data_IF_311208799597
#
_entry.id   IF_311208799597
#
_cell.length_a   1.000
_cell.length_b   1.000
_cell.length_c   1.000
_cell.angle_alpha   90.00
_cell.angle_beta   90.00
_cell.angle_gamma   90.00
#
_symmetry.space_group_name_H-M   'P 1'
#
loop_
_entity.id
_entity.type
_entity.pdbx_description
1 polymer ?
#
# COMPACT_ATOMS: atom_id res chain seq x y z
N UNK A 1 -13.71 30.24 -1.50
CA UNK A 1 -13.89 31.17 0.18
C UNK A 1 -14.83 32.03 0.54
N UNK A 2 -15.57 32.18 1.35
CA UNK A 2 -16.83 32.74 1.69
C UNK A 2 -16.59 33.71 2.79
N UNK A 3 -16.25 35.19 2.05
CA UNK A 3 -15.84 36.08 3.54
C UNK A 3 -16.66 36.65 3.77
N UNK A 4 -18.48 36.49 3.77
CA UNK A 4 -19.27 37.20 4.08
C UNK A 4 -19.29 37.52 6.05
N UNK A 5 -19.22 38.16 6.69
CA UNK A 5 -19.31 38.35 7.57
C UNK A 5 -17.58 39.14 8.38
N UNK A 6 -16.78 38.52 7.28
CA UNK A 6 -15.51 38.80 8.20
C UNK A 6 -15.49 40.13 7.44
N UNK A 7 -14.53 40.83 8.81
CA UNK A 7 -14.09 42.22 8.78
C UNK A 7 -13.12 42.64 7.97
N UNK A 8 -12.99 43.77 6.64
CA UNK A 8 -11.46 44.40 6.19
C UNK A 8 -10.76 44.79 7.28
N UNK A 9 -9.73 44.36 7.23
CA UNK A 9 -8.60 44.71 8.05
C UNK A 9 -8.76 46.40 8.32
N UNK A 10 -8.49 46.84 7.18
CA UNK A 10 -8.41 48.15 6.66
C UNK A 10 -10.19 49.00 7.07
N UNK A 11 -10.89 48.65 6.62
CA UNK A 11 -12.00 49.67 7.35
C UNK A 11 -12.51 49.09 8.46
N UNK A 12 -12.80 47.89 8.91
CA UNK A 12 -13.28 47.42 9.89
C UNK A 12 -14.58 46.94 9.26
N UNK A 13 -15.18 47.08 7.97
CA UNK A 13 -16.61 46.77 7.48
C UNK A 13 -16.58 45.58 7.24
N UNK A 14 -17.59 44.97 7.53
CA UNK A 14 -18.00 43.49 7.37
C UNK A 14 -18.26 42.96 5.65
N UNK A 15 -17.65 42.48 5.21
CA UNK A 15 -17.80 41.74 3.75
C UNK A 15 -19.53 41.53 2.94
N UNK A 16 -19.56 41.62 2.34
CA UNK A 16 -21.01 41.49 1.97
C UNK A 16 -20.78 40.54 0.54
N UNK A 17 -21.81 40.21 0.08
CA UNK A 17 -21.91 39.10 -1.25
C UNK A 17 -21.50 40.11 -2.12
N UNK A 18 -21.87 41.19 -2.37
CA UNK A 18 -21.41 42.21 -3.76
C UNK A 18 -20.18 43.03 -3.52
N UNK A 19 -19.37 42.86 -2.35
CA UNK A 19 -17.88 43.55 -2.57
C UNK A 19 -16.93 42.70 -3.30
N UNK A 20 -16.19 43.50 -3.97
CA UNK A 20 -15.03 43.70 -4.67
C UNK A 20 -13.72 42.86 -3.76
N UNK A 21 -13.76 41.79 -3.31
CA UNK A 21 -12.95 41.62 -2.40
C UNK A 21 -11.66 40.89 -3.26
N UNK A 22 -9.81 41.65 -2.77
CA UNK A 22 -8.41 41.12 -2.88
C UNK A 22 -8.33 40.37 -2.10
N UNK A 23 -7.54 39.40 -1.92
CA UNK A 23 -6.51 38.52 -1.02
C UNK A 23 -5.20 38.88 -0.89
N UNK A 24 -4.35 38.99 0.24
CA UNK A 24 -3.04 39.23 0.01
C UNK A 24 -2.24 37.51 -0.19
N UNK A 25 -1.74 37.75 -1.83
CA UNK A 25 -0.76 36.73 -1.89
C UNK A 25 0.36 35.53 -1.20
N UNK A 26 1.22 36.65 -0.16
CA UNK A 26 1.31 35.69 0.74
C UNK A 26 1.01 35.36 2.00
N UNK A 27 0.46 35.95 2.97
CA UNK A 27 -0.49 35.60 3.98
C UNK A 27 -2.41 35.03 3.84
N UNK A 28 -2.66 35.38 2.47
CA UNK A 28 -4.40 35.19 2.64
C UNK A 28 -4.93 36.03 3.13
N UNK A 29 -4.86 36.91 3.82
CA UNK A 29 -5.87 38.22 4.77
C UNK A 29 -6.67 38.66 3.36
N UNK A 30 -7.86 38.98 3.24
CA UNK A 30 -9.13 39.23 2.94
C UNK A 30 -9.24 41.32 2.75
N UNK A 31 -9.23 42.00 1.92
CA UNK A 31 -9.63 43.06 1.91
C UNK A 31 -10.41 43.75 0.69
N UNK A 32 -11.13 44.59 1.10
CA UNK A 32 -11.78 45.22 0.31
C UNK A 32 -11.07 45.91 -1.34
N UNK A 33 -11.12 45.88 -2.23
CA UNK A 33 -10.03 45.89 -3.22
C UNK A 33 -9.83 47.81 -3.24
N UNK A 34 -10.91 48.57 -2.98
CA UNK A 34 -10.71 50.00 -2.52
C UNK A 34 -9.62 49.70 -1.79
N UNK A 35 -9.90 49.65 -0.62
CA UNK A 35 -9.04 49.82 1.12
C UNK A 35 -7.81 49.16 0.73
N UNK A 36 -7.53 48.65 -0.34
CA UNK A 36 -5.95 47.28 0.18
C UNK A 36 -5.01 48.27 -1.82
N UNK A 37 -5.89 49.23 -2.22
CA UNK A 37 -5.01 50.04 -3.34
C UNK A 37 -4.59 51.37 -2.57
N UNK A 38 -5.30 51.68 -1.50
CA UNK A 38 -5.23 53.18 -0.80
C UNK A 38 -4.24 52.68 -0.04
N UNK A 39 -4.10 51.77 0.65
CA UNK A 39 -2.76 51.00 1.71
C UNK A 39 -1.61 50.70 0.78
N UNK A 40 -1.65 50.58 -0.52
CA UNK A 40 -0.47 50.02 -1.36
C UNK A 40 0.01 48.55 -0.77
N UNK A 41 -0.28 48.55 0.29
CA UNK A 41 0.24 47.06 0.69
C UNK A 41 -0.29 46.24 1.30
N UNK A 42 -0.38 44.81 1.83
CA UNK A 42 -0.44 44.27 3.26
C UNK A 42 -0.13 44.72 4.48
N UNK A 43 -1.48 44.82 5.81
CA UNK A 43 -0.81 45.85 7.22
C UNK A 43 -0.39 44.26 7.82
N UNK A 44 -0.61 43.29 7.23
CA UNK A 44 0.17 42.40 8.38
C UNK A 44 1.56 41.55 7.67
N UNK A 45 1.82 42.73 8.06
CA UNK A 45 3.94 42.35 7.56
C UNK A 45 4.51 41.15 8.91
N UNK A 46 3.66 41.24 10.05
CA UNK A 46 4.50 40.29 10.95
C UNK A 46 4.00 38.57 10.87
N UNK A 47 3.21 38.64 9.62
CA UNK A 47 2.54 37.07 9.00
C UNK A 47 3.45 36.82 7.80
N UNK A 48 3.91 37.88 6.81
CA UNK A 48 4.68 37.56 5.97
C UNK A 48 6.47 37.00 6.22
N UNK A 49 6.80 37.76 7.47
CA UNK A 49 8.22 37.38 7.58
C UNK A 49 7.78 36.36 8.67
N UNK A 50 7.45 35.62 9.23
CA UNK A 50 6.85 34.91 10.24
C UNK A 50 6.44 33.08 8.76
N UNK A 51 5.85 33.30 8.02
CA UNK A 51 5.67 32.97 7.03
C UNK A 51 4.26 31.94 7.47
N UNK A 52 3.72 32.85 8.05
CA UNK A 52 1.67 32.30 9.14
C UNK A 52 1.07 33.29 7.91
N UNK A 53 -0.09 32.04 7.42
CA UNK A 53 -1.39 32.18 7.07
C UNK A 53 -2.16 33.04 7.96
N UNK A 54 -2.98 34.41 7.46
CA UNK A 54 -4.11 34.90 7.97
C UNK A 54 -5.10 33.76 8.27
N UNK A 55 -5.57 33.89 9.78
CA UNK A 55 -6.71 33.17 10.31
C UNK A 55 -7.84 34.62 10.38
N UNK A 56 -9.25 34.19 10.52
CA UNK A 56 -9.94 34.97 10.69
C UNK A 56 -10.62 35.21 12.57
N UNK A 57 -10.08 36.43 12.76
CA UNK A 57 -10.68 36.54 14.08
C UNK A 57 -11.77 35.28 14.78
N UNK A 58 -11.61 34.88 15.85
CA UNK A 58 -12.31 34.14 16.74
C UNK A 58 -13.32 35.02 17.15
N UNK A 59 -14.62 34.88 17.60
CA UNK A 59 -15.87 35.95 18.14
C UNK A 59 -15.14 35.63 19.81
N UNK A 60 -15.34 36.10 20.63
CA UNK A 60 -15.20 36.20 21.94
C UNK A 60 -16.07 34.90 22.82
N UNK A 61 -17.09 34.86 21.86
CA UNK A 61 -18.29 33.96 22.35
C UNK A 61 -18.30 32.43 21.79
N UNK A 62 -16.80 32.04 21.31
CA UNK A 62 -16.61 30.70 20.47
C UNK A 62 -16.26 30.01 21.56
N UNK A 63 -16.84 29.22 22.29
CA UNK A 63 -16.40 27.69 23.04
C UNK A 63 -14.84 27.92 23.08
N UNK A 64 -14.00 27.91 23.28
CA UNK A 64 -12.51 27.49 23.82
C UNK A 64 -12.48 25.40 23.04
N UNK A 65 -12.10 25.19 21.75
CA UNK A 65 -12.58 24.32 21.43
C UNK A 65 -10.97 24.13 20.96
N UNK A 66 -9.78 24.32 22.21
CA UNK A 66 -8.38 23.29 22.22
C UNK A 66 -9.05 22.03 23.24
N UNK A 67 -10.40 21.60 22.95
CA UNK A 67 -10.72 19.74 23.63
C UNK A 67 -10.08 19.29 22.88
N UNK A 68 -8.82 18.79 23.63
CA UNK A 68 -7.71 17.46 23.22
C UNK A 68 -8.49 16.67 22.12
N UNK A 69 -8.72 16.58 20.77
CA UNK A 69 -9.69 15.98 20.15
C UNK A 69 -8.87 14.61 20.14
N UNK A 70 -10.04 13.93 21.13
CA UNK A 70 -9.22 12.63 21.34
C UNK A 70 -9.24 11.17 20.11
N UNK A 71 -8.98 10.82 20.20
CA UNK A 71 -8.66 9.76 19.11
C UNK A 71 -9.94 8.47 19.36
N UNK A 72 -10.68 8.33 18.35
CA UNK A 72 -11.70 7.59 17.99
C UNK A 72 -11.81 6.21 18.33
N UNK A 73 -12.10 6.01 19.00
CA UNK A 73 -12.04 3.93 19.85
C UNK A 73 -12.46 3.54 18.55
N UNK A 74 -12.26 2.41 17.92
CA UNK A 74 -13.73 1.71 16.89
C UNK A 74 -14.21 0.97 17.70
N UNK A 75 -15.87 0.94 17.64
CA UNK A 75 -16.67 0.20 18.45
C UNK A 75 -16.43 -1.68 18.06
N UNK A 76 -16.06 -1.72 17.16
CA UNK A 76 -15.79 -2.95 16.42
C UNK A 76 -13.95 -3.86 17.00
N UNK A 77 -13.17 -3.32 16.98
CA UNK A 77 -11.86 -3.71 16.89
C UNK A 77 -11.20 -3.13 17.75
N UNK A 78 -11.63 -1.84 19.22
CA UNK A 78 -10.90 -1.51 19.57
C UNK A 78 -9.48 -0.60 19.45
N UNK A 79 -9.22 -0.54 18.07
CA UNK A 79 -8.16 0.14 17.70
C UNK A 79 -8.81 1.69 17.88
N UNK A 80 -7.59 2.54 18.28
CA UNK A 80 -7.68 3.82 18.10
C UNK A 80 -7.82 4.23 16.39
N UNK A 81 -8.11 5.77 16.57
CA UNK A 81 -8.08 6.36 15.14
C UNK A 81 -8.30 7.69 14.83
N UNK A 82 -7.95 8.60 14.31
CA UNK A 82 -7.61 9.51 14.27
C UNK A 82 -9.28 10.62 14.36
N UNK A 83 -9.35 11.38 14.91
CA UNK A 83 -10.57 12.35 15.93
C UNK A 83 -11.69 12.43 13.87
N UNK A 84 -10.55 12.77 13.15
CA UNK A 84 -10.89 12.93 11.23
C UNK A 84 -11.53 11.73 10.70
N UNK A 85 -11.09 10.62 11.69
CA UNK A 85 -11.75 9.33 10.37
C UNK A 85 -12.78 9.18 10.25
N UNK A 86 -13.75 8.71 9.27
CA UNK A 86 -14.62 8.22 8.96
C UNK A 86 -15.08 6.84 9.06
N UNK A 87 -13.74 6.10 8.82
CA UNK A 87 -14.00 4.71 9.45
C UNK A 87 -13.09 4.02 9.48
N UNK A 88 -12.53 3.19 10.55
CA UNK A 88 -11.23 2.49 11.26
C UNK A 88 -10.30 1.57 10.48
N UNK A 89 -9.20 2.20 10.67
CA UNK A 89 -8.41 1.93 10.00
C UNK A 89 -7.54 0.46 9.91
N UNK A 90 -7.83 -0.21 10.52
CA UNK A 90 -7.91 -1.61 10.76
C UNK A 90 -9.11 -2.76 10.64
N UNK A 91 -10.20 -2.39 10.78
CA UNK A 91 -11.86 -3.12 10.58
C UNK A 91 -12.62 -3.02 9.32
N UNK A 92 -12.28 -1.64 8.95
CA UNK A 92 -13.36 -0.77 8.18
C UNK A 92 -14.58 -0.29 9.01
N UNK A 93 -14.73 -0.22 9.92
CA UNK A 93 -16.17 -0.26 10.92
C UNK A 93 -16.34 1.53 10.54
N UNK A 94 -17.34 1.60 10.10
CA UNK A 94 -17.66 3.78 10.56
C UNK A 94 -17.68 4.15 11.77
N UNK A 95 -17.01 5.12 11.75
CA UNK A 95 -16.96 5.82 13.26
C UNK A 95 -17.26 7.08 12.95
N UNK A 96 -18.75 7.27 12.35
CA UNK A 96 -19.31 8.56 12.59
C UNK A 96 -20.18 8.48 13.07
N UNK A 97 -20.77 7.32 13.96
CA UNK A 97 -21.52 7.36 14.89
C UNK A 97 -23.40 7.07 14.37
N UNK A 98 -23.39 6.92 12.85
CA UNK A 98 -24.42 6.43 12.23
C UNK A 98 -24.92 5.46 13.20
N UNK A 99 -26.32 4.86 13.11
CA UNK A 99 -26.31 3.47 13.61
C UNK A 99 -26.33 2.76 12.03
N UNK A 100 -25.67 1.42 11.81
CA UNK A 100 -26.13 0.35 11.30
C UNK A 100 -27.32 0.18 10.98
N UNK A 101 -28.33 1.07 10.23
CA UNK A 101 -29.53 0.49 9.97
C UNK A 101 -29.32 -0.27 9.21
N UNK A 102 -28.61 -1.16 8.52
CA UNK A 102 -28.79 -2.63 7.85
C UNK A 102 -28.15 -3.38 8.30
N UNK A 103 -28.55 -4.10 9.38
CA UNK A 103 -27.95 -5.49 10.00
C UNK A 103 -29.31 -6.49 10.56
N UNK A 104 -30.25 -6.42 9.77
CA UNK A 104 -31.72 -6.59 9.37
C UNK A 104 -32.34 -6.91 8.16
N UNK A 105 -31.98 -7.04 6.71
CA UNK A 105 -32.90 -7.33 6.26
C UNK A 105 -33.01 -8.67 5.11
N UNK A 106 -33.54 -9.79 5.62
CA UNK A 106 -33.52 -10.94 4.67
C UNK A 106 -33.85 -10.35 3.25
N UNK A 107 -32.94 -10.79 2.23
CA UNK A 107 -33.83 -10.70 0.98
C UNK A 107 -34.99 -11.69 0.58
N UNK A 108 -35.88 -10.42 0.79
CA UNK A 108 -37.68 -10.99 0.29
C UNK A 108 -37.53 -10.63 -1.09
N UNK A 109 -37.55 -11.49 -2.05
CA UNK A 109 -37.70 -10.99 -3.40
C UNK A 109 -39.27 -10.85 -3.61
N UNK A 110 -39.61 -9.47 -3.71
CA UNK A 110 -40.87 -9.59 -4.32
C UNK A 110 -40.62 -8.66 -4.85
N UNK A 111 -40.80 -8.89 -6.54
CA UNK A 111 -40.93 -8.42 -7.67
C UNK A 111 -42.22 -7.21 -7.56
N UNK A 112 -42.51 -6.14 -7.57
CA UNK A 112 -43.74 -5.51 -8.52
C UNK A 112 -43.12 -5.53 -10.24
N UNK A 113 -44.03 -5.43 -10.60
CA UNK A 113 -44.32 -5.29 -12.23
C UNK A 113 -45.10 -3.89 -12.57
N UNK A 114 -44.15 -2.88 -11.98
CA UNK A 114 -45.65 -1.58 -13.12
C UNK A 114 -44.47 -0.42 -12.76
N UNK A 115 -43.77 -0.49 -13.73
CA UNK A 115 -43.29 1.18 -14.23
C UNK A 115 -42.22 1.00 -15.60
N UNK A 116 -43.23 0.93 -16.71
CA UNK A 116 -42.98 0.30 -17.97
C UNK A 116 -43.04 2.27 -18.12
N UNK A 117 -42.23 3.00 -18.76
CA UNK A 117 -42.19 4.25 -19.81
C UNK A 117 -41.02 5.49 -19.08
N UNK A 118 -40.08 5.40 -19.48
CA UNK A 118 -39.10 6.38 -19.61
C UNK A 118 -38.15 5.91 -21.05
N UNK A 119 -38.15 6.59 -22.25
CA UNK A 119 -37.27 6.74 -23.15
C UNK A 119 -36.26 7.76 -23.27
N UNK A 120 -35.64 7.59 -22.23
CA UNK A 120 -34.36 8.67 -22.86
C UNK A 120 -32.98 7.85 -21.89
N UNK A 121 -31.98 6.52 -22.75
CA UNK A 121 -31.20 6.31 -22.40
C UNK A 121 -30.11 6.90 -23.64
N UNK A 122 -28.93 7.57 -22.61
CA UNK A 122 -27.70 7.67 -23.13
C UNK A 122 -27.08 7.30 -22.68
N UNK A 123 -26.15 5.89 -23.83
CA UNK A 123 -25.32 4.82 -23.01
C UNK A 123 -24.04 6.00 -23.50
N UNK A 124 -23.30 6.08 -22.13
CA UNK A 124 -22.04 6.50 -22.34
C UNK A 124 -21.00 5.73 -21.82
N UNK A 125 -20.41 4.49 -22.48
CA UNK A 125 -19.36 3.58 -22.69
C UNK A 125 -17.92 4.67 -22.52
N UNK A 126 -17.10 4.49 -21.27
CA UNK A 126 -16.08 4.43 -21.46
C UNK A 126 -15.20 5.28 -20.40
N UNK A 127 -15.58 4.98 -18.88
CA UNK A 127 -14.86 4.97 -17.92
C UNK A 127 -14.18 3.91 -17.09
N UNK A 128 -12.80 3.47 -17.29
CA UNK A 128 -12.71 2.26 -16.27
C UNK A 128 -12.37 1.96 -14.86
N UNK A 129 -12.73 3.48 -14.48
CA UNK A 129 -12.84 3.42 -13.05
C UNK A 129 -14.50 3.40 -12.77
N UNK A 130 -14.79 2.57 -12.16
CA UNK A 130 -16.32 2.45 -11.77
C UNK A 130 -16.93 3.55 -11.12
N UNK A 131 -18.14 4.18 -12.03
CA UNK A 131 -18.69 5.08 -10.94
C UNK A 131 -19.60 5.06 -10.15
N UNK A 132 -19.60 5.09 -8.61
CA UNK A 132 -20.51 5.43 -7.81
C UNK A 132 -21.75 5.51 -8.31
N UNK A 133 -23.19 5.22 -8.05
CA UNK A 133 -23.92 6.08 -8.15
C UNK A 133 -24.10 7.66 -7.04
N UNK A 134 -24.53 8.60 -7.91
CA UNK A 134 -24.29 10.10 -7.36
C UNK A 134 -25.32 10.04 -5.67
N UNK A 135 -25.24 9.88 -4.76
CA UNK A 135 -25.77 10.48 -3.59
C UNK A 135 -27.52 11.13 -3.93
N UNK A 136 -28.09 10.47 -3.92
CA UNK A 136 -29.78 10.97 -3.90
C UNK A 136 -29.92 12.28 -2.94
N UNK A 137 -29.97 13.74 -3.60
CA UNK A 137 -30.28 14.66 -2.72
C UNK A 137 -31.00 14.46 -1.84
N UNK A 138 -30.40 14.63 -0.50
CA UNK A 138 -31.80 15.33 0.43
C UNK A 138 -30.15 16.72 0.88
N UNK A 139 -31.46 17.74 0.92
CA UNK A 139 -30.58 18.76 0.66
C UNK A 139 -30.17 19.31 2.53
N UNK A 140 -29.32 20.36 2.70
CA UNK A 140 -28.32 20.31 3.92
C UNK A 140 -27.29 19.67 3.79
N UNK A 141 -26.43 19.41 3.14
CA UNK A 141 -24.75 19.52 3.79
C UNK A 141 -23.84 20.71 3.04
N UNK A 142 -23.72 21.95 3.23
CA UNK A 142 -22.98 22.66 3.04
C UNK A 142 -21.52 21.93 3.02
N UNK A 143 -20.69 21.15 2.67
CA UNK A 143 -19.16 21.26 2.38
C UNK A 143 -18.44 22.35 2.39
N UNK A 144 -17.75 22.37 3.82
CA UNK A 144 -16.65 23.49 4.13
C UNK A 144 -15.95 22.39 3.36
N UNK A 145 -15.44 23.42 2.16
CA UNK A 145 -14.41 23.00 1.37
C UNK A 145 -13.00 23.34 2.18
N UNK A 146 -12.35 22.23 2.54
CA UNK A 146 -11.00 22.27 3.10
C UNK A 146 -10.07 22.06 1.76
N UNK A 147 -9.13 23.44 1.34
CA UNK A 147 -8.74 23.18 -0.02
C UNK A 147 -8.49 22.09 -0.83
N UNK A 148 -8.46 21.66 -1.53
CA UNK A 148 -7.98 20.78 -2.18
C UNK A 148 -6.70 19.78 -1.89
N UNK A 149 -7.51 18.35 -1.21
CA UNK A 149 -6.51 17.07 -1.31
C UNK A 149 -7.19 16.64 -1.91
N UNK A 150 -7.03 16.35 -3.45
CA UNK A 150 -7.81 15.18 -4.11
C UNK A 150 -8.25 13.92 -3.74
N UNK A 151 -7.59 13.37 -2.78
CA UNK A 151 -7.24 12.12 -2.73
C UNK A 151 -8.09 11.72 -0.99
N UNK A 152 -9.05 12.12 -1.05
CA UNK A 152 -9.72 11.11 0.28
C UNK A 152 -9.02 9.73 0.14
N UNK A 153 -8.31 9.30 1.31
CA UNK A 153 -7.51 8.17 1.81
C UNK A 153 -8.70 7.12 1.65
N UNK A 154 -8.84 6.09 1.31
CA UNK A 154 -9.92 4.85 1.11
C UNK A 154 -9.05 4.09 2.06
N UNK A 155 -9.05 3.36 2.88
CA UNK A 155 -8.56 2.34 4.08
C UNK A 155 -8.69 1.01 3.54
N UNK A 156 -10.25 1.16 2.84
CA UNK A 156 -10.80 -0.44 1.71
C UNK A 156 -10.33 -0.52 0.90
N UNK A 157 -9.51 0.76 0.26
CA UNK A 157 -8.98 0.71 -1.39
C UNK A 157 -9.94 0.25 -2.04
N UNK A 158 -11.50 0.71 -1.97
CA UNK A 158 -12.88 0.80 -2.89
C UNK A 158 -13.05 -0.34 -2.66
N UNK A 159 -13.10 -1.01 -1.66
CA UNK A 159 -13.89 -2.48 -1.69
C UNK A 159 -14.84 -2.47 -0.30
N UNK A 160 -15.94 -2.74 -0.57
CA UNK A 160 -17.03 -2.96 0.58
C UNK A 160 -16.73 -3.88 1.67
N UNK A 161 -16.60 -2.96 3.01
CA UNK A 161 -16.69 -4.22 4.31
C UNK A 161 -17.16 -5.63 4.16
N UNK A 162 -18.63 -4.64 3.53
CA UNK A 162 -19.42 -6.29 3.73
C UNK A 162 -20.01 -7.12 2.78
N UNK A 163 -18.89 -6.80 1.99
CA UNK A 163 -19.25 -7.90 0.50
C UNK A 163 -18.32 -9.02 1.13
N UNK A 164 -18.75 -10.23 0.25
CA UNK A 164 -17.96 -11.48 0.34
C UNK A 164 -17.01 -11.44 -0.25
N UNK A 165 -15.97 -11.97 -0.01
CA UNK A 165 -14.83 -12.29 -0.89
C UNK A 165 -14.77 -14.12 -1.19
N UNK A 166 -15.24 -14.85 0.05
CA UNK A 166 -15.61 -15.90 -0.06
C UNK A 166 -16.38 -16.70 0.99
N UNK A 167 -16.94 -18.07 0.88
CA UNK A 167 -17.47 -18.29 2.32
C UNK A 167 -17.83 -17.99 3.55
N UNK A 168 -18.64 -17.05 3.98
CA UNK A 168 -18.69 -16.64 5.62
C UNK A 168 -17.31 -15.99 5.94
N UNK A 169 -16.69 -15.07 4.60
CA UNK A 169 -15.48 -13.94 5.01
C UNK A 169 -15.95 -13.09 4.06
N UNK A 170 -15.99 -11.89 4.41
CA UNK A 170 -16.21 -10.35 4.16
C UNK A 170 -14.93 -9.86 3.72
N UNK A 171 -14.85 -9.15 2.73
CA UNK A 171 -13.52 -7.91 3.18
C UNK A 171 -13.15 -7.32 4.40
N UNK A 172 -14.17 -6.85 5.48
CA UNK A 172 -13.89 -6.36 6.16
C UNK A 172 -13.11 -7.57 7.36
N UNK A 173 -13.73 -8.72 7.17
CA UNK A 173 -12.77 -9.64 7.64
C UNK A 173 -11.34 -9.83 7.34
N UNK A 174 -11.30 -9.89 6.42
CA UNK A 174 -9.82 -9.64 5.15
C UNK A 174 -9.25 -8.58 5.56
N UNK A 175 -9.93 -7.62 6.18
CA UNK A 175 -8.76 -6.09 6.40
C UNK A 175 -8.09 -6.53 7.53
N UNK A 176 -8.59 -6.96 8.85
CA UNK A 176 -8.52 -7.49 10.45
C UNK A 176 -7.18 -8.49 9.85
N UNK A 177 -6.91 -9.38 9.29
CA UNK A 177 -6.18 -10.15 8.85
C UNK A 177 -4.44 -9.79 7.85
N UNK A 178 -5.32 -8.34 7.01
CA UNK A 178 -4.29 -7.89 6.47
C UNK A 178 -3.79 -6.63 6.93
N UNK A 179 -3.97 -6.17 7.77
CA UNK A 179 -3.53 -4.91 8.86
C UNK A 179 -2.81 -3.53 8.66
N UNK A 180 -1.84 -4.59 7.62
CA UNK A 180 -1.00 -3.52 7.10
C UNK A 180 -0.82 -3.48 5.38
N UNK A 181 -0.65 -1.87 4.90
CA UNK A 181 -1.27 -2.36 3.75
C UNK A 181 -2.25 -2.33 3.13
N UNK A 182 -3.89 -2.06 4.06
CA UNK A 182 -5.01 -2.75 3.65
C UNK A 182 -5.49 -1.94 2.36
N UNK A 183 -5.72 -0.50 2.01
CA UNK A 183 -5.75 -0.31 1.01
C UNK A 183 -5.28 -0.96 -0.55
N UNK A 184 -3.97 -0.72 -0.34
CA UNK A 184 -3.38 -1.49 -1.65
C UNK A 184 -3.35 -3.34 -1.67
N UNK A 185 -3.97 -3.92 -0.64
CA UNK A 185 -4.03 -5.48 -0.97
C UNK A 185 -5.72 -5.88 -1.35
N UNK A 186 -6.74 -5.17 -0.57
CA UNK A 186 -8.34 -5.05 -0.61
C UNK A 186 -8.33 -4.66 -1.99
N UNK A 187 -7.82 -3.58 -2.24
CA UNK A 187 -7.90 -3.21 -3.84
C UNK A 187 -7.22 -4.31 -4.69
N UNK A 188 -6.34 -4.90 -4.99
CA UNK A 188 -5.64 -5.76 -5.39
C UNK A 188 -6.65 -7.37 -5.26
N UNK A 189 -7.16 -7.69 -4.24
CA UNK A 189 -7.77 -8.78 -3.89
C UNK A 189 -9.15 -8.67 -4.61
N UNK A 190 -9.85 -7.58 -4.92
CA UNK A 190 -11.08 -7.34 -5.36
C UNK A 190 -10.86 -7.20 -6.91
N UNK A 191 -9.57 -6.87 -7.44
CA UNK A 191 -9.31 -7.36 -9.05
C UNK A 191 -9.08 -8.79 -9.19
N UNK A 192 -8.22 -9.46 -8.01
CA UNK A 192 -8.41 -10.96 -8.66
C UNK A 192 -9.91 -11.55 -8.88
N UNK A 193 -10.65 -10.87 -7.66
CA UNK A 193 -11.82 -11.63 -7.46
C UNK A 193 -12.94 -11.33 -8.78
N UNK A 194 -12.99 -10.15 -8.84
CA UNK A 194 -13.77 -9.78 -10.34
C UNK A 194 -13.31 -10.00 -11.80
N UNK A 195 -12.00 -9.79 -11.67
CA UNK A 195 -11.21 -10.36 -12.93
C UNK A 195 -10.76 -11.26 -13.36
N UNK A 196 -10.27 -11.90 -12.46
CA UNK A 196 -9.09 -13.25 -12.48
C UNK A 196 -7.41 -13.05 -12.59
N UNK A 197 -7.37 -11.41 -12.47
CA UNK A 197 -5.96 -10.64 -12.54
C UNK A 197 -5.42 -10.39 -11.67
N UNK A 198 -4.05 -10.58 -11.34
CA UNK A 198 -3.46 -10.61 -10.14
C UNK A 198 -2.25 -9.47 -10.73
N UNK A 199 -1.92 -7.95 -10.31
CA UNK A 199 -0.89 -7.44 -10.26
C UNK A 199 -0.05 -8.45 -9.99
N UNK A 200 1.51 -7.83 -10.77
CA UNK A 200 2.57 -8.80 -10.15
C UNK A 200 3.14 -7.93 -8.68
N UNK A 201 3.36 -8.73 -8.21
CA UNK A 201 4.47 -8.15 -6.52
C UNK A 201 5.67 -7.53 -6.48
N UNK A 202 5.86 -6.51 -6.84
CA UNK A 202 8.16 -6.30 -6.83
C UNK A 202 8.26 -7.03 -5.74
N UNK A 203 7.88 -6.31 -4.32
CA UNK A 203 8.34 -7.16 -3.00
C UNK A 203 8.78 -8.56 -2.93
N UNK A 204 7.68 -9.40 -3.23
CA UNK A 204 7.54 -10.57 -3.38
C UNK A 204 8.44 -11.39 -4.53
N UNK A 205 8.79 -10.62 -5.83
CA UNK A 205 9.59 -10.50 -6.53
C UNK A 205 11.03 -10.98 -5.97
N UNK A 206 11.46 -10.00 -5.44
CA UNK A 206 12.58 -9.50 -4.85
C UNK A 206 13.22 -10.37 -3.63
N UNK A 207 12.68 -10.55 -2.47
CA UNK A 207 12.61 -11.22 -1.48
C UNK A 207 11.95 -12.59 -1.50
N UNK A 208 11.07 -13.26 -2.31
CA UNK A 208 10.61 -14.33 -2.73
C UNK A 208 10.31 -15.23 -1.32
N UNK A 209 10.83 -15.56 -0.76
CA UNK A 209 10.42 -16.88 0.53
C UNK A 209 10.53 -15.94 1.66
N UNK A 210 11.50 -15.12 1.51
CA UNK A 210 11.25 -13.89 3.00
C UNK A 210 9.84 -13.01 2.66
N UNK A 211 9.13 -12.89 1.48
CA UNK A 211 8.19 -11.71 1.30
C UNK A 211 7.23 -12.91 2.32
N UNK A 212 6.97 -14.06 1.68
CA UNK A 212 5.84 -14.41 2.15
C UNK A 212 5.97 -15.13 3.81
N UNK A 213 7.27 -15.47 4.57
CA UNK A 213 7.10 -15.34 5.84
C UNK A 213 7.44 -14.09 6.35
N UNK A 214 7.43 -12.44 6.50
CA UNK A 214 6.92 -11.65 6.56
C UNK A 214 5.12 -11.47 6.80
N UNK A 215 4.60 -11.97 5.86
CA UNK A 215 3.28 -11.95 5.46
C UNK A 215 2.40 -13.54 6.33
N UNK A 216 3.20 -14.12 7.09
CA UNK A 216 3.02 -15.19 8.23
C UNK A 216 2.64 -16.66 7.18
N UNK A 217 2.88 -16.28 6.08
CA UNK A 217 2.78 -17.66 5.49
C UNK A 217 3.57 -18.62 5.12
N UNK A 218 3.71 -19.03 7.00
CA UNK A 218 5.37 -20.12 6.77
C UNK A 218 5.17 -21.39 6.08
N UNK A 219 4.14 -22.10 6.26
CA UNK A 219 4.70 -23.21 5.04
C UNK A 219 5.14 -23.18 3.60
N UNK A 220 4.66 -21.81 3.26
CA UNK A 220 5.22 -21.86 1.64
C UNK A 220 6.38 -21.12 2.03
N UNK A 221 6.72 -20.09 2.93
CA UNK A 221 8.10 -19.03 2.99
C UNK A 221 8.89 -20.47 3.44
N UNK A 222 8.57 -20.98 4.33
CA UNK A 222 9.63 -21.53 4.48
C UNK A 222 10.26 -22.96 3.40
N UNK A 223 9.41 -23.03 2.56
CA UNK A 223 9.77 -24.26 1.44
C UNK A 223 10.61 -23.23 0.60
N UNK A 224 9.97 -22.16 0.37
CA UNK A 224 10.72 -21.49 -0.82
C UNK A 224 11.83 -20.81 -0.45
N UNK A 225 12.11 -20.64 0.64
CA UNK A 225 13.21 -20.13 1.48
C UNK A 225 14.36 -20.89 1.23
N UNK A 226 13.70 -22.36 1.78
CA UNK A 226 14.50 -23.81 1.89
C UNK A 226 15.42 -23.75 0.39
N UNK A 227 14.25 -23.51 -0.42
CA UNK A 227 15.36 -24.26 -1.83
C UNK A 227 16.03 -23.56 -2.49
N UNK A 228 15.28 -21.74 -2.61
CA UNK A 228 16.46 -20.44 -2.61
C UNK A 228 17.73 -21.04 -2.26
N UNK A 229 18.19 -20.90 -0.62
CA UNK A 229 19.21 -21.38 -0.01
C UNK A 229 20.20 -22.22 -0.46
N UNK A 230 19.44 -23.37 -0.69
CA UNK A 230 20.21 -24.80 -0.98
C UNK A 230 20.58 -24.79 -2.42
N UNK A 231 20.14 -23.83 -3.24
CA UNK A 231 20.75 -23.08 -4.71
C UNK A 231 21.43 -22.35 -4.50
N UNK A 232 21.83 -21.67 -3.49
CA UNK A 232 22.93 -20.38 -3.76
C UNK A 232 24.13 -21.42 -3.11
N UNK A 233 23.89 -22.10 -2.11
CA UNK A 233 24.95 -23.09 -1.35
C UNK A 233 25.14 -23.79 -2.72
N UNK A 234 24.52 -24.50 -3.63
CA UNK A 234 24.98 -25.12 -4.82
C UNK A 234 25.75 -24.49 -5.53
N UNK A 235 25.55 -23.37 -6.31
CA UNK A 235 26.01 -21.89 -6.93
C UNK A 235 27.48 -21.78 -6.16
N UNK A 236 27.28 -21.16 -5.32
CA UNK A 236 28.36 -21.24 -4.50
C UNK A 236 29.74 -22.07 -4.60
N UNK A 237 28.85 -23.41 -3.95
CA UNK A 237 30.18 -24.34 -3.94
C UNK A 237 30.87 -25.00 -5.49
N UNK A 238 29.55 -24.72 -6.77
CA UNK A 238 30.14 -24.97 -8.24
C UNK A 238 30.84 -24.13 -8.24
N UNK A 239 30.97 -22.66 -8.40
CA UNK A 239 31.79 -21.58 -8.15
C UNK A 239 33.39 -22.16 -7.70
N UNK A 240 33.11 -22.15 -6.61
CA UNK A 240 34.70 -21.93 -5.77
C UNK A 240 35.06 -23.54 -6.37
N UNK A 241 34.97 -24.65 -6.47
CA UNK A 241 35.43 -25.81 -6.66
C UNK A 241 35.34 -26.46 -8.51
N UNK A 242 34.60 -25.50 -8.95
CA UNK A 242 34.64 -26.12 -10.57
C UNK A 242 34.91 -24.59 -11.26
N UNK A 243 34.27 -23.71 -11.32
CA UNK A 243 34.56 -22.28 -12.32
C UNK A 243 35.82 -22.21 -11.93
N UNK A 244 36.53 -21.74 -10.32
CA UNK A 244 37.49 -21.02 -10.13
C UNK A 244 38.76 -21.84 -10.63
N UNK A 245 38.38 -23.54 -9.81
CA UNK A 245 39.76 -24.37 -10.89
C UNK A 245 40.13 -24.09 -11.93
N UNK A 246 38.93 -24.18 -12.91
CA UNK A 246 38.76 -24.03 -14.33
C UNK A 246 39.71 -22.79 -15.17
N UNK A 247 39.48 -22.04 -13.66
CA UNK A 247 39.59 -20.28 -14.73
C UNK A 247 41.03 -19.96 -14.47
N UNK A 248 41.46 -20.60 -13.32
CA UNK A 248 43.16 -20.59 -12.44
C UNK A 248 43.72 -21.11 -13.30
N UNK A 249 43.57 -22.48 -13.99
CA UNK A 249 44.32 -23.28 -14.88
C UNK A 249 44.32 -22.67 -16.22
N UNK A 250 43.03 -22.02 -16.63
CA UNK A 250 43.43 -21.51 -17.99
C UNK A 250 44.16 -20.10 -17.91
N UNK A 251 44.36 -19.48 -17.06
CA UNK A 251 45.36 -18.54 -16.67
C UNK A 251 46.97 -19.00 -16.37
N UNK A 252 46.62 -20.09 -15.95
CA UNK A 252 48.26 -20.39 -16.01
C UNK A 252 48.78 -20.88 -16.50
N UNK A 253 47.81 -21.36 -17.68
CA UNK A 253 48.63 -22.46 -19.12
C UNK A 253 48.87 -20.73 -19.91
N UNK A 254 47.93 -19.70 -19.92
CA UNK A 254 48.19 -18.41 -20.81
C UNK A 254 49.80 -18.43 -20.25
N UNK A 255 50.02 -18.26 -19.25
CA UNK A 255 51.07 -17.63 -18.83
C UNK A 255 51.34 -16.15 -18.27
N UNK A 256 50.11 -15.62 -17.98
CA UNK A 256 49.78 -14.24 -17.79
C UNK A 256 49.58 -14.05 -16.58
N UNK A 257 49.75 -13.16 -15.83
CA UNK A 257 49.39 -12.64 -14.96
C UNK A 257 48.08 -12.28 -14.56
N UNK A 258 46.91 -12.63 -13.87
CA UNK A 258 45.54 -12.24 -13.74
C UNK A 258 45.52 -11.16 -13.57
N UNK A 259 46.28 -9.89 -13.03
CA UNK A 259 46.26 -8.58 -13.18
C UNK A 259 46.20 -8.18 -14.17
N UNK A 260 46.89 -8.72 -15.50
CA UNK A 260 47.83 -8.05 -16.49
C UNK A 260 46.42 -8.38 -17.70
N UNK A 261 45.24 -9.21 -17.54
CA UNK A 261 44.07 -9.80 -17.91
C UNK A 261 42.82 -8.57 -18.22
N UNK A 262 42.96 -8.29 -19.42
CA UNK A 262 41.13 -7.35 -19.35
C UNK A 262 40.12 -8.57 -19.62
N UNK A 263 39.03 -8.50 -19.33
CA UNK A 263 37.96 -9.63 -19.45
C UNK A 263 37.42 -9.85 -20.12
N UNK A 264 37.99 -9.01 -21.36
CA UNK A 264 37.71 -10.24 -23.02
C UNK A 264 38.80 -10.76 -23.09
N UNK A 265 39.74 -10.61 -22.85
CA UNK A 265 40.85 -11.51 -22.97
C UNK A 265 41.11 -12.80 -22.48
N UNK A 266 40.68 -12.66 -21.04
CA UNK A 266 39.73 -13.92 -20.04
C UNK A 266 38.86 -14.69 -20.58
N UNK A 267 37.62 -14.10 -21.28
CA UNK A 267 36.41 -14.30 -21.91
C UNK A 267 37.16 -15.39 -23.25
N UNK A 268 38.17 -14.57 -23.69
CA UNK A 268 38.19 -15.37 -24.79
C UNK A 268 39.26 -16.60 -24.87
N UNK A 269 40.00 -16.56 -23.28
CA UNK A 269 40.68 -17.77 -23.31
C UNK A 269 40.19 -18.91 -23.05
N UNK A 270 38.89 -18.58 -21.68
CA UNK A 270 37.75 -19.22 -21.15
C UNK A 270 37.14 -20.29 -22.35
N UNK A 271 36.25 -19.11 -23.65
CA UNK A 271 35.88 -19.89 -24.34
C UNK A 271 36.73 -20.96 -25.43
N UNK A 272 37.52 -20.23 -25.43
CA UNK A 272 38.69 -21.40 -26.30
C UNK A 272 38.83 -22.67 -25.64
N UNK A 273 38.87 -22.34 -24.41
CA UNK A 273 39.58 -23.54 -23.59
C UNK A 273 38.17 -24.23 -23.40
N UNK A 274 37.06 -23.97 -23.17
CA UNK A 274 35.62 -24.67 -23.34
C UNK A 274 35.32 -25.54 -23.84
N UNK A 275 35.61 -25.37 -25.86
CA UNK A 275 35.05 -25.44 -26.89
C UNK A 275 36.15 -26.86 -27.24
N UNK A 276 37.44 -26.97 -26.70
CA UNK A 276 38.23 -28.06 -26.38
C UNK A 276 37.98 -28.86 -25.37
N UNK A 277 37.33 -28.86 -24.57
CA UNK A 277 36.99 -29.61 -23.43
C UNK A 277 35.10 -29.51 -23.28
N UNK A 278 34.22 -30.16 -24.04
CA UNK A 278 33.10 -30.33 -24.17
C UNK A 278 32.19 -30.32 -22.26
N UNK A 279 33.10 -31.42 -21.51
CA UNK A 279 32.81 -32.41 -20.37
C UNK A 279 32.98 -30.89 -19.44
N UNK A 280 34.06 -30.41 -19.28
CA UNK A 280 34.55 -28.92 -18.74
C UNK A 280 33.01 -28.01 -19.13
N UNK A 281 32.47 -27.60 -20.08
CA UNK A 281 31.68 -26.88 -20.30
C UNK A 281 30.56 -27.05 -19.64
N UNK A 282 30.02 -28.25 -20.19
CA UNK A 282 29.12 -28.43 -19.28
C UNK A 282 29.14 -28.04 -17.31
N UNK A 283 29.97 -28.30 -17.05
CA UNK A 283 29.99 -28.00 -15.34
C UNK A 283 30.14 -26.56 -15.62
N UNK A 284 31.19 -26.08 -16.46
CA UNK A 284 31.07 -24.49 -16.26
C UNK A 284 30.08 -23.86 -16.70
N UNK A 285 28.57 -24.65 -16.83
CA UNK A 285 27.52 -23.62 -17.10
C UNK A 285 26.47 -23.65 -16.20
N UNK A 286 27.07 -24.94 -14.82
CA UNK A 286 25.88 -25.18 -13.70
C UNK A 286 25.09 -24.26 -12.86
N UNK A 287 26.07 -23.05 -12.85
CA UNK A 287 26.04 -22.06 -11.89
C UNK A 287 25.12 -21.06 -12.57
N UNK A 288 25.15 -20.69 -14.04
CA UNK A 288 24.16 -20.21 -14.82
C UNK A 288 22.73 -20.40 -14.79
N UNK A 289 22.98 -22.08 -14.81
CA UNK A 289 21.52 -22.99 -14.46
C UNK A 289 20.73 -22.80 -13.18
N UNK A 290 21.69 -22.54 -12.47
CA UNK A 290 21.47 -22.33 -10.52
C UNK A 290 20.72 -21.25 -10.79
N UNK A 291 21.48 -20.25 -11.03
CA UNK A 291 20.66 -18.58 -11.07
C UNK A 291 19.46 -18.20 -11.77
N UNK A 292 19.43 -19.35 -13.05
CA UNK A 292 18.27 -19.11 -14.03
C UNK A 292 17.37 -19.67 -12.99
N UNK A 293 16.99 -20.85 -12.12
CA UNK A 293 16.11 -21.16 -11.33
C UNK A 293 15.82 -20.17 -10.12
N UNK A 294 16.82 -19.60 -9.61
CA UNK A 294 16.53 -19.05 -9.10
C UNK A 294 15.58 -17.78 -9.45
N UNK A 295 15.97 -16.97 -10.28
CA UNK A 295 14.83 -15.99 -10.99
C UNK A 295 13.90 -16.75 -11.24
N UNK A 296 14.02 -17.85 -11.67
CA UNK A 296 12.64 -18.23 -12.59
C UNK A 296 11.77 -18.35 -11.18
N UNK A 297 12.00 -18.33 -9.71
CA UNK A 297 11.11 -19.06 -8.96
C UNK A 297 10.89 -17.87 -8.33
N UNK A 298 11.75 -16.67 -8.10
CA UNK A 298 11.08 -14.95 -7.77
C UNK A 298 10.45 -14.20 -8.86
N UNK A 299 10.30 -15.29 -9.86
CA UNK A 299 9.37 -14.39 -10.63
C UNK A 299 7.93 -15.55 -10.50
N UNK A 300 8.12 -16.04 -10.32
CA UNK A 300 7.06 -17.21 -10.11
C UNK A 300 6.10 -16.59 -8.98
N UNK A 301 6.74 -16.34 -7.68
CA UNK A 301 6.70 -15.76 -6.52
C UNK A 301 6.14 -14.49 -6.53
N UNK A 302 6.93 -13.72 -7.94
CA UNK A 302 6.22 -12.34 -7.77
C UNK A 302 4.63 -12.01 -8.58
N UNK A 303 4.80 -13.22 -9.39
CA UNK A 303 3.58 -13.48 -10.22
C UNK A 303 1.97 -14.01 -9.29
N UNK A 304 2.48 -14.82 -7.94
CA UNK A 304 1.36 -15.50 -7.23
C UNK A 304 1.06 -15.19 -6.35
N UNK A 305 2.20 -14.13 -5.43
CA UNK A 305 2.10 -13.72 -4.45
C UNK A 305 0.65 -13.34 -3.54
N UNK A 306 0.23 -11.99 -4.45
CA UNK A 306 -0.91 -11.64 -4.26
C UNK A 306 -2.49 -13.33 -4.17
N UNK A 307 -2.00 -13.93 -4.86
CA UNK A 307 -3.03 -14.75 -5.25
C UNK A 307 -2.62 -16.01 -3.65
N UNK A 308 -1.71 -15.81 -3.47
CA UNK A 308 -1.66 -17.14 -2.60
C UNK A 308 -2.02 -15.92 -1.39
N UNK A 309 -1.17 -15.05 -0.99
CA UNK A 309 -2.21 -13.85 -0.10
C UNK A 309 -3.59 -13.87 0.26
N UNK A 310 -4.25 -13.90 -0.73
CA UNK A 310 -5.92 -13.90 -0.80
C UNK A 310 -5.95 -14.84 0.11
N UNK A 311 -5.65 -16.26 -0.30
CA UNK A 311 -6.37 -17.29 0.01
C UNK A 311 -5.52 -17.78 1.06
N UNK A 312 -4.09 -17.38 1.80
CA UNK A 312 -3.91 -17.40 2.96
C UNK A 312 -4.67 -16.56 4.06
N UNK A 313 -5.34 -15.29 4.11
CA UNK A 313 -5.90 -15.03 4.37
C UNK A 313 -7.69 -15.23 4.69
N UNK A 314 -7.69 -15.46 3.68
CA UNK A 314 -9.51 -16.27 3.57
C UNK A 314 -9.55 -17.35 4.50
N UNK A 315 -8.14 -18.02 4.87
CA UNK A 315 -7.91 -19.55 4.69
C UNK A 315 -8.29 -19.08 6.79
N UNK A 316 -6.88 -18.12 7.14
CA UNK A 316 -7.17 -17.86 7.84
C UNK A 316 -8.15 -16.96 8.95
N UNK A 317 -9.12 -16.38 8.19
CA UNK A 317 -10.37 -15.61 9.06
C UNK A 317 -11.49 -16.77 9.00
N UNK A 318 -11.52 -17.70 7.99
CA UNK A 318 -12.48 -19.04 8.34
C UNK A 318 -11.90 -20.08 9.62
N UNK A 319 -10.35 -20.56 9.62
CA UNK A 319 -9.98 -20.74 10.86
C UNK A 319 -10.36 -20.19 12.43
N UNK A 320 -10.24 -18.74 12.05
CA UNK A 320 -10.22 -17.83 13.20
C UNK A 320 -12.01 -17.93 13.69
N UNK A 321 -12.83 -17.84 13.17
CA UNK A 321 -14.23 -17.78 12.84
C UNK A 321 -14.62 -19.14 13.05
N UNK A 322 -13.71 -20.33 13.30
CA UNK A 322 -14.22 -21.58 13.30
C UNK A 322 -13.66 -21.85 14.83
N UNK A 323 -13.56 -21.55 15.75
CA UNK A 323 -12.93 -21.74 16.85
C UNK A 323 -13.16 -20.75 17.60
N UNK A 324 -13.55 -19.14 17.48
CA UNK A 324 -14.15 -17.74 18.15
C UNK A 324 -15.58 -17.90 18.17
N UNK A 325 -15.82 -19.03 19.89
CA UNK A 325 -16.92 -18.15 20.34
C UNK A 325 -17.34 -17.15 20.57
N UNK A 326 -17.26 -16.39 20.66
CA UNK A 326 -17.29 -14.69 21.15
C UNK A 326 -16.27 -13.82 20.16
N UNK A 327 -17.18 -12.24 20.37
CA UNK A 327 -16.78 -11.06 19.49
C UNK A 327 -14.94 -10.69 20.30
N UNK A 328 -15.12 -10.80 21.29
CA UNK A 328 -14.03 -10.43 22.51
C UNK A 328 -12.96 -11.56 21.61
N UNK A 329 -12.81 -12.84 21.70
CA UNK A 329 -11.99 -13.55 21.34
C UNK A 329 -11.55 -13.63 20.03
N UNK A 330 -12.67 -13.12 18.82
CA UNK A 330 -12.36 -12.92 17.54
C UNK A 330 -11.42 -11.98 17.45
N UNK A 331 -11.85 -10.95 18.01
CA UNK A 331 -10.73 -9.69 18.14
C UNK A 331 -9.24 -9.93 18.20
N UNK A 332 -9.16 -10.58 19.00
CA UNK A 332 -7.75 -10.97 19.65
C UNK A 332 -6.74 -12.29 18.93
N UNK A 333 -7.63 -12.75 18.43
CA UNK A 333 -7.25 -13.58 17.02
C UNK A 333 -6.98 -13.24 16.17
N UNK A 334 -7.91 -12.16 15.59
CA UNK A 334 -7.30 -11.43 14.10
C UNK A 334 -5.74 -10.63 14.76
N UNK A 335 -6.08 -10.03 15.62
CA UNK A 335 -4.83 -9.28 15.94
C UNK A 335 -3.63 -10.29 16.37
N UNK A 336 -3.58 -11.30 16.84
CA UNK A 336 -2.03 -12.33 16.74
C UNK A 336 -2.14 -13.02 15.96
N UNK A 337 -2.88 -13.19 14.65
CA UNK A 337 -3.01 -14.46 13.76
C UNK A 337 -2.52 -13.14 12.48
N UNK A 338 -3.21 -12.17 12.73
CA UNK A 338 -3.28 -11.49 10.90
C UNK A 338 -1.66 -10.09 11.34
N UNK A 339 -1.44 -9.40 9.94
CA UNK A 339 -0.28 -8.59 10.21
C UNK A 339 0.49 -9.05 9.40
N UNK A 340 1.97 -8.74 10.38
CA UNK A 340 3.15 -9.27 9.51
C UNK A 340 4.13 -9.17 10.57
N UNK A 341 5.79 -10.40 10.20
CA UNK A 341 6.19 -10.84 11.44
C UNK A 341 7.19 -9.76 11.00
N UNK A 342 7.63 -9.00 11.78
CA UNK A 342 9.10 -7.87 11.27
C UNK A 342 10.40 -8.85 11.87
N UNK A 343 10.50 -9.73 12.99
CA UNK A 343 11.43 -10.40 13.44
C UNK A 343 12.16 -11.26 12.54
N UNK A 344 11.05 -12.11 11.79
CA UNK A 344 11.44 -12.82 10.45
C UNK A 344 12.16 -11.97 9.88
N UNK A 345 11.69 -11.27 9.44
CA UNK A 345 12.44 -10.35 8.05
C UNK A 345 14.06 -10.04 8.87
N UNK A 346 14.11 -9.28 9.62
CA UNK A 346 15.16 -8.81 10.24
C UNK A 346 16.25 -9.92 10.24
N UNK A 347 15.48 -10.81 10.94
CA UNK A 347 16.69 -12.05 10.86
C UNK A 347 16.75 -12.47 9.42
N UNK A 348 15.91 -12.98 8.80
CA UNK A 348 16.44 -12.87 7.26
C UNK A 348 17.62 -12.31 6.67
N UNK A 349 17.43 -10.83 6.76
CA UNK A 349 18.08 -9.94 6.11
C UNK A 349 19.56 -10.11 6.60
N UNK A 350 19.86 -10.23 7.91
CA UNK A 350 21.13 -10.28 8.83
C UNK A 350 21.75 -12.10 8.46
N UNK A 351 21.24 -12.78 8.21
CA UNK A 351 21.45 -14.16 7.46
C UNK A 351 22.01 -13.81 5.89
N UNK A 352 21.18 -13.35 5.12
CA UNK A 352 21.21 -12.51 4.39
C UNK A 352 22.35 -12.11 3.89
N UNK A 353 23.06 -10.78 4.92
CA UNK A 353 24.30 -10.46 5.28
C UNK A 353 25.64 -11.52 5.56
N UNK A 354 25.52 -12.34 5.93
CA UNK A 354 26.23 -13.20 6.53
C UNK A 354 26.88 -14.18 5.48
N UNK A 355 25.93 -14.64 5.15
CA UNK A 355 26.10 -15.16 3.24
C UNK A 355 26.43 -14.75 2.41
N UNK A 356 26.56 -13.14 2.53
CA UNK A 356 26.97 -12.41 1.44
C UNK A 356 29.04 -12.58 1.75
N UNK A 357 28.93 -12.39 2.93
CA UNK A 357 30.61 -12.28 3.31
C UNK A 357 31.07 -13.64 2.98
N UNK A 358 30.45 -15.03 3.55
CA UNK A 358 31.34 -16.46 3.11
C UNK A 358 32.44 -16.73 1.75
N UNK A 359 31.88 -16.12 0.71
CA UNK A 359 32.93 -15.99 -0.08
C UNK A 359 34.43 -15.51 0.08
N UNK A 360 34.48 -14.51 0.74
CA UNK A 360 35.28 -13.36 1.18
C UNK A 360 36.50 -14.44 2.16
N UNK A 361 36.22 -15.44 2.58
CA UNK A 361 36.65 -16.34 3.37
C UNK A 361 37.03 -17.60 2.93
N UNK A 362 36.45 -17.56 1.54
CA UNK A 362 36.96 -18.97 0.98
C UNK A 362 37.83 -19.05 -0.32
N UNK A 363 38.05 -17.60 -0.67
CA UNK A 363 38.70 -17.31 -1.50
C UNK A 363 40.40 -16.47 -1.01
#
# INVERSE_FOLDING_TARGET
MDYKGIKCPVCDKPFTENDDIVVCPVCGAPYHRGCYKEKGACIFTDLHESGKTWAPPVPPDAPNTTSELKDKECPNCGTLNAHSALFCNICGTSLTGAPDEHRNTGYNTQQNPNNANNPNGYNNYNNPYGSYPPPQNNANYQSRGFGGVPFAFDPMGGANPAEFVADNVTYGDVSKVVQQNTAYYLSVFRNIKSFGRSKFNFSAFLFSGGWLLYRKQYKAGIITTTIMFLLYIANLMLSCFVVNPITTHVIDNAGVSSSDLSYVQLANLLSQYLMDNPSQYLLFCLPLLCSALMLGIMIFVGVRANRMYLNHCVRTVQEIKSVSNTETDLSAEYTARGGVNVVVTFCLLACYMILRWIPLFLT
#
